data_IF_095559700761
#
_entry.id   IF_095559700761
#
_cell.length_a   1.000
_cell.length_b   1.000
_cell.length_c   1.000
_cell.angle_alpha   90.00
_cell.angle_beta   90.00
_cell.angle_gamma   90.00
#
_symmetry.space_group_name_H-M   'P 1'
#
loop_
_entity.id
_entity.type
_entity.pdbx_description
1 polymer ?
#
# COMPACT_ATOMS: atom_id res chain seq x y z
N UNK A 1 31.84 18.34 -14.10
CA UNK A 1 30.66 17.64 -13.62
C UNK A 1 29.88 17.22 -15.01
N UNK A 2 29.97 15.63 -15.48
CA UNK A 2 29.59 15.66 -16.86
C UNK A 2 27.95 15.36 -17.06
N UNK A 3 27.42 15.88 -17.99
CA UNK A 3 26.13 15.99 -17.81
C UNK A 3 25.45 14.67 -18.06
N UNK A 4 26.10 13.85 -18.89
CA UNK A 4 25.84 12.78 -19.49
C UNK A 4 25.21 11.74 -17.86
N UNK A 5 26.11 12.03 -16.77
CA UNK A 5 26.07 11.47 -15.49
C UNK A 5 24.74 11.67 -14.79
N UNK A 6 24.78 13.14 -14.67
CA UNK A 6 23.43 13.76 -13.96
C UNK A 6 22.50 13.24 -15.16
N UNK A 7 21.92 13.63 -16.13
CA UNK A 7 20.92 12.63 -16.76
C UNK A 7 20.46 11.44 -16.82
N UNK A 8 21.47 10.46 -16.52
CA UNK A 8 21.63 8.94 -16.55
C UNK A 8 21.24 8.91 -14.96
N UNK A 9 21.59 9.65 -14.46
CA UNK A 9 20.91 9.18 -12.70
C UNK A 9 19.46 10.10 -12.47
N UNK A 10 19.33 10.80 -13.36
CA UNK A 10 17.79 11.34 -13.15
C UNK A 10 17.06 10.51 -14.03
N UNK A 11 17.31 9.64 -14.62
CA UNK A 11 16.30 8.48 -15.46
C UNK A 11 16.25 7.46 -14.77
N UNK A 12 17.43 6.91 -13.65
CA UNK A 12 17.31 5.78 -12.35
C UNK A 12 16.28 6.23 -11.59
N UNK A 13 16.43 7.81 -10.99
CA UNK A 13 15.16 7.96 -9.78
C UNK A 13 13.83 8.61 -9.95
N UNK A 14 14.05 8.90 -11.90
CA UNK A 14 12.60 9.47 -12.56
C UNK A 14 11.58 8.66 -12.79
N UNK A 15 10.18 8.77 -13.21
CA UNK A 15 9.48 8.03 -13.66
C UNK A 15 8.89 8.68 -14.91
N UNK A 16 10.04 10.17 -15.26
CA UNK A 16 9.74 10.58 -16.51
C UNK A 16 10.05 12.64 -15.79
N UNK A 17 10.82 13.49 -16.65
CA UNK A 17 10.98 14.16 -16.48
C UNK A 17 11.04 15.18 -17.75
N UNK A 18 10.35 16.41 -17.23
CA UNK A 18 10.55 17.49 -18.19
C UNK A 18 11.15 18.97 -17.90
N UNK A 19 11.69 19.25 -18.52
CA UNK A 19 12.23 20.69 -18.08
C UNK A 19 11.77 21.83 -19.24
N UNK A 20 10.85 22.66 -18.96
CA UNK A 20 10.49 23.85 -19.54
C UNK A 20 10.84 25.16 -19.48
N UNK A 21 11.03 25.99 -20.45
CA UNK A 21 11.47 27.76 -20.47
C UNK A 21 9.99 28.21 -19.63
N UNK A 22 10.39 29.34 -19.33
CA UNK A 22 9.45 30.66 -19.18
C UNK A 22 8.07 30.86 -20.03
N UNK A 23 8.32 30.29 -21.27
CA UNK A 23 7.34 30.30 -21.69
C UNK A 23 6.35 29.13 -22.67
N UNK A 24 6.55 27.77 -21.27
CA UNK A 24 6.23 26.46 -21.45
C UNK A 24 6.41 25.88 -22.39
N UNK A 25 7.88 25.90 -23.16
CA UNK A 25 8.08 25.00 -23.87
C UNK A 25 8.86 24.35 -23.46
N UNK A 26 9.26 22.74 -23.46
CA UNK A 26 10.17 21.89 -23.47
C UNK A 26 11.16 21.54 -23.88
N UNK A 27 12.52 21.94 -23.44
CA UNK A 27 13.72 22.55 -23.73
C UNK A 27 14.29 21.19 -23.22
N UNK A 28 13.56 19.81 -22.32
CA UNK A 28 14.36 19.01 -22.01
C UNK A 28 13.44 17.37 -21.70
N UNK A 29 13.85 16.85 -22.01
CA UNK A 29 13.35 15.85 -21.87
C UNK A 29 13.97 14.48 -21.34
N UNK A 30 13.62 13.51 -20.36
CA UNK A 30 14.40 12.34 -20.41
C UNK A 30 13.95 11.03 -20.73
N UNK A 31 14.25 9.81 -21.00
CA UNK A 31 14.17 8.97 -22.10
C UNK A 31 12.28 8.49 -21.53
N UNK A 32 12.55 8.28 -20.21
CA UNK A 32 10.92 7.50 -19.34
C UNK A 32 10.03 8.74 -20.07
N UNK A 33 9.99 10.48 -19.91
CA UNK A 33 8.82 10.95 -20.53
C UNK A 33 8.99 10.77 -22.28
N UNK A 34 10.03 10.62 -22.88
CA UNK A 34 9.47 10.21 -24.58
C UNK A 34 9.15 9.18 -24.57
N UNK A 35 9.45 8.01 -24.22
CA UNK A 35 8.74 6.62 -24.03
C UNK A 35 6.90 7.18 -23.86
N UNK A 36 6.50 8.10 -22.71
CA UNK A 36 5.16 7.92 -22.32
C UNK A 36 4.79 8.62 -23.59
N UNK A 37 5.37 9.64 -24.23
CA UNK A 37 4.23 10.25 -25.08
C UNK A 37 4.54 9.67 -26.35
N UNK A 38 5.17 8.85 -26.26
CA UNK A 38 6.17 7.65 -27.56
C UNK A 38 6.32 8.15 -28.74
N UNK A 39 7.23 8.93 -28.74
CA UNK A 39 7.96 10.04 -29.28
C UNK A 39 8.91 11.05 -29.05
N UNK A 40 10.12 10.53 -29.40
CA UNK A 40 11.23 11.24 -29.06
C UNK A 40 11.00 13.30 -29.46
N UNK A 41 10.23 13.30 -30.37
CA UNK A 41 10.10 14.89 -30.88
C UNK A 41 9.07 15.74 -30.05
N UNK A 42 9.58 15.64 -28.59
CA UNK A 42 8.76 16.51 -27.76
C UNK A 42 9.59 17.70 -27.49
N UNK A 43 11.00 17.61 -27.49
CA UNK A 43 11.83 18.77 -27.42
C UNK A 43 11.18 19.88 -28.41
N UNK A 44 11.02 21.13 -27.99
CA UNK A 44 10.76 22.06 -28.34
C UNK A 44 8.86 22.60 -28.77
N UNK A 45 8.21 21.34 -28.39
CA UNK A 45 7.33 21.47 -28.54
C UNK A 45 6.64 21.92 -26.97
N UNK A 46 5.81 23.40 -26.95
CA UNK A 46 4.66 23.79 -26.14
C UNK A 46 3.70 22.65 -24.83
N UNK A 47 4.19 22.57 -24.20
CA UNK A 47 3.52 21.89 -23.02
C UNK A 47 1.93 21.55 -22.99
N UNK A 48 1.06 22.04 -23.44
CA UNK A 48 -0.19 22.04 -23.92
C UNK A 48 -0.38 21.54 -25.16
N UNK A 49 0.13 21.69 -25.98
CA UNK A 49 0.15 20.57 -27.33
C UNK A 49 0.45 18.99 -26.90
N UNK A 50 1.11 18.81 -25.84
CA UNK A 50 0.94 16.96 -25.66
C UNK A 50 0.14 16.70 -24.44
N UNK A 51 -0.36 17.65 -23.65
CA UNK A 51 -1.12 17.42 -22.47
C UNK A 51 -2.55 18.73 -22.37
N UNK A 52 -3.19 17.50 -21.84
CA UNK A 52 -4.68 18.45 -21.39
C UNK A 52 -4.86 19.75 -20.68
N UNK A 53 -3.76 20.11 -19.34
CA UNK A 53 -3.82 20.52 -18.08
C UNK A 53 -2.80 21.76 -18.61
N UNK A 54 -3.16 22.84 -17.67
CA UNK A 54 -2.03 23.92 -17.78
C UNK A 54 -1.12 23.76 -17.11
N UNK A 55 -0.15 23.78 -17.07
CA UNK A 55 1.44 23.97 -16.18
C UNK A 55 0.74 24.68 -14.67
N UNK A 56 0.09 25.63 -15.28
CA UNK A 56 -0.48 26.69 -13.86
C UNK A 56 -1.27 25.74 -12.93
N UNK A 57 -2.16 25.27 -13.34
CA UNK A 57 -2.71 24.38 -12.38
C UNK A 57 -1.69 23.05 -11.65
N UNK A 58 -1.13 22.34 -12.56
CA UNK A 58 0.15 21.61 -11.56
C UNK A 58 1.05 22.30 -10.68
N UNK A 59 1.32 23.60 -10.82
CA UNK A 59 2.54 24.42 -10.27
C UNK A 59 1.33 25.00 -8.87
N UNK A 60 0.10 24.91 -8.79
CA UNK A 60 -0.40 25.04 -7.69
C UNK A 60 -1.01 24.03 -7.16
N UNK A 61 -1.07 22.86 -7.25
CA UNK A 61 -1.82 21.65 -6.50
C UNK A 61 -0.27 20.99 -6.37
N UNK A 62 -0.61 19.96 -5.16
CA UNK A 62 0.45 19.44 -4.99
C UNK A 62 0.49 18.21 -5.06
N UNK A 63 -0.34 17.50 -6.66
CA UNK A 63 -0.15 16.68 -7.44
C UNK A 63 -1.41 16.82 -8.63
N UNK A 64 -1.12 16.63 -9.84
CA UNK A 64 -2.41 16.91 -10.20
C UNK A 64 -2.08 15.33 -11.73
N UNK A 65 -3.43 15.07 -12.09
CA UNK A 65 -3.39 14.23 -13.16
C UNK A 65 -3.50 14.48 -14.82
N UNK A 66 -2.60 14.33 -15.34
CA UNK A 66 -2.72 15.27 -16.79
C UNK A 66 -2.80 13.71 -17.65
N UNK A 67 -3.38 14.27 -18.90
CA UNK A 67 -3.90 13.14 -20.16
C UNK A 67 -2.79 13.50 -21.32
N UNK A 68 -2.22 12.74 -21.68
CA UNK A 68 -1.14 12.61 -23.26
C UNK A 68 -2.40 12.81 -24.00
N UNK A 69 -1.53 12.67 -25.12
CA UNK A 69 -2.23 12.94 -26.23
C UNK A 69 -2.92 11.04 -26.90
N UNK A 70 -1.90 10.26 -26.25
CA UNK A 70 -2.37 9.07 -26.30
C UNK A 70 -3.56 8.71 -25.18
N UNK A 71 -4.21 9.53 -24.91
CA UNK A 71 -5.42 9.29 -23.87
C UNK A 71 -5.08 8.47 -22.13
N UNK A 72 -3.87 8.89 -22.30
CA UNK A 72 -3.08 7.97 -21.41
C UNK A 72 -2.97 8.62 -20.19
N UNK A 73 -2.98 8.72 -18.66
CA UNK A 73 -3.47 9.17 -17.57
C UNK A 73 -2.14 9.11 -16.62
N UNK A 74 -1.88 10.55 -16.35
CA UNK A 74 -0.37 10.23 -15.45
C UNK A 74 -0.60 11.05 -14.39
N UNK A 75 0.02 11.02 -13.14
CA UNK A 75 0.30 11.67 -11.84
C UNK A 75 1.40 12.53 -12.48
N UNK A 76 1.45 13.67 -12.41
CA UNK A 76 2.55 15.09 -12.15
C UNK A 76 2.69 15.94 -11.04
N UNK A 77 3.72 16.56 -10.44
CA UNK A 77 4.32 17.14 -10.32
C UNK A 77 5.09 18.65 -10.54
N UNK A 78 4.82 19.80 -10.86
CA UNK A 78 5.69 20.84 -11.01
C UNK A 78 6.49 21.79 -9.94
N UNK A 79 7.56 22.03 -10.46
CA UNK A 79 8.04 23.20 -9.35
C UNK A 79 8.69 24.26 -10.33
N UNK A 80 9.07 25.28 -10.14
CA UNK A 80 9.71 26.60 -10.39
C UNK A 80 10.93 26.11 -9.97
N UNK A 81 11.90 26.42 -10.85
CA UNK A 81 13.64 26.07 -10.42
C UNK A 81 14.49 27.42 -11.19
N UNK A 82 15.68 27.63 -10.75
CA UNK A 82 16.14 29.09 -10.95
C UNK A 82 17.92 28.05 -10.98
N UNK A 83 18.48 28.41 -12.33
CA UNK A 83 19.83 28.50 -12.58
C UNK A 83 20.35 29.67 -13.35
N UNK A 84 21.14 30.42 -12.46
CA UNK A 84 21.44 31.58 -12.51
C UNK A 84 20.22 32.41 -12.37
N UNK A 85 20.79 33.42 -13.46
CA UNK A 85 19.55 34.66 -13.76
C UNK A 85 18.12 33.77 -14.44
N UNK A 86 17.95 32.24 -15.63
CA UNK A 86 17.20 31.99 -15.52
C UNK A 86 16.11 31.46 -14.90
N UNK A 87 14.75 31.15 -15.44
CA UNK A 87 13.81 30.40 -14.54
C UNK A 87 13.24 29.58 -15.72
N UNK A 88 12.93 28.29 -15.24
CA UNK A 88 12.97 26.87 -15.57
C UNK A 88 11.51 26.32 -14.94
N UNK A 89 10.68 25.13 -15.31
CA UNK A 89 9.59 24.68 -14.63
C UNK A 89 9.99 23.07 -14.64
N UNK A 90 10.18 22.43 -13.98
CA UNK A 90 10.35 20.82 -13.76
C UNK A 90 9.02 20.49 -13.53
N UNK A 91 8.42 19.54 -14.56
CA UNK A 91 7.36 18.84 -14.46
C UNK A 91 8.00 17.31 -14.34
N UNK A 92 7.90 16.63 -13.35
CA UNK A 92 8.49 15.05 -13.11
C UNK A 92 7.10 14.25 -12.74
N UNK A 93 6.87 13.00 -13.72
CA UNK A 93 5.71 12.10 -13.43
C UNK A 93 6.47 11.07 -12.39
N UNK A 94 4.91 10.90 -11.68
CA UNK A 94 5.08 9.95 -10.69
C UNK A 94 4.02 8.46 -10.92
N UNK A 95 4.17 8.23 -10.03
CA UNK A 95 3.19 6.80 -10.12
C UNK A 95 1.97 7.48 -9.31
N UNK A 96 0.47 6.27 -10.29
CA UNK A 96 -0.61 7.02 -9.53
C UNK A 96 -0.46 6.20 -8.15
N UNK A 97 0.53 5.26 -7.76
CA UNK A 97 0.41 4.31 -6.79
C UNK A 97 2.15 4.04 -6.32
N UNK A 98 2.11 5.04 -5.11
CA UNK A 98 3.59 4.80 -4.47
C UNK A 98 3.20 3.53 -3.76
N UNK A 99 4.23 2.20 -3.83
CA UNK A 99 4.01 1.35 -3.18
C UNK A 99 5.35 1.65 -2.22
N UNK A 100 6.30 2.40 -2.23
CA UNK A 100 6.62 2.80 -1.02
C UNK A 100 5.82 3.52 0.06
N UNK A 101 4.48 4.30 -0.19
CA UNK A 101 3.23 4.75 0.71
C UNK A 101 2.79 3.56 1.62
N UNK A 102 3.11 3.47 3.20
CA UNK A 102 2.74 2.76 4.01
C UNK A 102 0.52 2.72 3.72
N UNK A 103 0.41 4.08 3.24
CA UNK A 103 -1.12 3.92 3.68
C UNK A 103 -1.57 3.12 2.27
N UNK A 104 -0.68 3.04 0.97
CA UNK A 104 -1.30 2.34 0.23
C UNK A 104 -0.94 0.68 0.18
N UNK A 105 0.47 0.46 0.57
CA UNK A 105 0.55 -0.94 1.42
C UNK A 105 -0.54 -0.82 2.56
N UNK A 106 -1.14 -0.97 3.02
CA UNK A 106 -1.96 -0.82 4.18
C UNK A 106 -3.14 -1.27 3.87
N UNK A 107 -3.54 -0.60 2.73
CA UNK A 107 -4.91 -0.88 1.86
C UNK A 107 -5.19 -2.21 0.90
N UNK A 108 -3.78 -2.10 0.49
CA UNK A 108 -3.44 -3.87 -0.24
C UNK A 108 -3.72 -5.24 0.77
N UNK A 109 -2.63 -4.86 2.09
CA UNK A 109 -2.76 -6.00 2.64
C UNK A 109 -4.25 -6.71 3.25
N UNK A 110 -5.19 -4.67 3.41
CA UNK A 110 -6.52 -5.17 4.27
C UNK A 110 -7.11 -5.88 3.36
N UNK A 111 -7.50 -5.35 2.32
CA UNK A 111 -7.89 -6.10 0.68
C UNK A 111 -7.85 -7.70 0.80
N UNK A 112 -6.60 -8.01 0.62
CA UNK A 112 -6.21 -9.32 0.56
C UNK A 112 -6.58 -10.49 2.14
N UNK A 113 -6.80 -9.57 3.37
CA UNK A 113 -6.77 -10.27 4.21
C UNK A 113 -8.31 -10.79 4.49
N UNK A 114 -9.37 -9.32 3.51
CA UNK A 114 -10.74 -9.37 3.31
C UNK A 114 -11.17 -10.36 2.55
N UNK A 115 -10.21 -10.95 1.46
CA UNK A 115 -10.92 -11.70 0.10
C UNK A 115 -10.15 -12.86 0.09
N UNK A 116 -8.94 -13.64 0.78
CA UNK A 116 -8.74 -14.77 0.95
C UNK A 116 -9.67 -15.73 1.83
N UNK A 117 -9.76 -17.02 1.25
CA UNK A 117 -10.88 -18.01 1.83
C UNK A 117 -10.37 -18.38 3.34
N UNK A 118 -8.99 -18.29 3.22
CA UNK A 118 -8.58 -18.53 5.32
C UNK A 118 -9.27 -17.44 6.16
N UNK A 119 -9.69 -18.56 7.06
CA UNK A 119 -10.06 -17.40 8.30
C UNK A 119 -9.15 -16.63 9.09
N UNK A 120 -8.94 -15.41 9.24
CA UNK A 120 -8.05 -14.62 10.25
C UNK A 120 -8.43 -14.02 11.58
N UNK A 121 -8.04 -14.54 12.44
CA UNK A 121 -8.04 -14.03 14.19
C UNK A 121 -6.39 -13.65 14.49
N UNK A 122 -7.03 -12.20 14.82
CA UNK A 122 -5.58 -11.63 15.68
C UNK A 122 -6.15 -11.12 17.20
N UNK A 123 -5.24 -11.33 18.02
CA UNK A 123 -5.31 -10.82 19.55
C UNK A 123 -4.54 -9.38 20.15
N UNK A 124 -4.35 -8.79 20.52
CA UNK A 124 -3.55 -7.91 21.15
C UNK A 124 -3.13 -8.77 22.10
N UNK A 125 -2.17 -8.00 23.10
CA UNK A 125 -1.08 -8.62 23.86
C UNK A 125 -2.19 -8.99 25.46
N UNK A 126 -3.45 -8.45 25.40
CA UNK A 126 -4.08 -8.40 26.29
C UNK A 126 -5.00 -9.98 26.15
N UNK A 127 -5.37 -10.61 24.60
CA UNK A 127 -5.89 -11.29 24.31
C UNK A 127 -7.58 -10.81 23.62
N UNK A 128 -7.51 -9.39 23.45
CA UNK A 128 -8.52 -8.66 22.88
C UNK A 128 -8.31 -9.02 21.09
N UNK A 129 -9.95 -9.71 21.23
CA UNK A 129 -9.97 -9.74 19.85
C UNK A 129 -9.62 -8.31 19.03
N UNK A 130 -9.00 -7.99 17.99
CA UNK A 130 -8.80 -6.93 17.23
C UNK A 130 -8.59 -6.80 15.70
N UNK A 131 -8.44 -7.98 14.97
CA UNK A 131 -9.12 -8.36 13.61
C UNK A 131 -9.99 -9.90 13.71
N UNK A 132 -10.63 -9.81 12.60
CA UNK A 132 -11.57 -10.87 12.31
C UNK A 132 -11.72 -10.87 11.04
N UNK A 133 -11.35 -11.61 10.19
CA UNK A 133 -11.95 -11.14 8.66
C UNK A 133 -13.11 -12.04 8.17
N UNK A 134 -13.70 -11.48 7.21
CA UNK A 134 -14.83 -12.35 6.92
C UNK A 134 -14.73 -13.83 6.56
N UNK A 135 -13.82 -14.64 6.32
CA UNK A 135 -13.65 -15.57 6.29
C UNK A 135 -13.70 -16.49 7.84
N UNK A 136 -13.28 -15.71 8.42
CA UNK A 136 -13.20 -16.40 9.75
C UNK A 136 -15.00 -16.50 10.18
N UNK A 137 -15.54 -14.91 9.75
CA UNK A 137 -17.04 -14.65 9.57
C UNK A 137 -17.20 -15.91 9.13
N UNK A 138 -17.11 -16.57 8.13
CA UNK A 138 -18.04 -17.55 7.36
C UNK A 138 -18.13 -19.10 7.94
N UNK A 139 -16.59 -18.86 8.58
CA UNK A 139 -16.04 -20.48 9.54
C UNK A 139 -16.59 -20.70 10.65
N UNK A 140 -17.03 -19.62 11.23
CA UNK A 140 -17.73 -19.86 12.75
C UNK A 140 -18.92 -19.28 13.27
N UNK A 141 -19.38 -18.65 11.74
CA UNK A 141 -20.72 -18.30 11.90
C UNK A 141 -20.76 -16.57 13.13
N UNK A 142 -20.09 -16.08 13.01
CA UNK A 142 -20.30 -14.79 14.12
C UNK A 142 -19.84 -13.86 13.72
N UNK A 143 -20.06 -13.09 13.76
CA UNK A 143 -19.93 -11.32 13.21
C UNK A 143 -18.62 -10.63 13.31
N UNK A 144 -17.68 -10.28 12.87
CA UNK A 144 -16.85 -9.37 13.45
C UNK A 144 -16.77 -8.11 14.25
N UNK A 145 -18.35 -7.45 14.12
CA UNK A 145 -19.14 -6.43 14.79
C UNK A 145 -19.13 -6.99 16.02
N UNK A 146 -19.71 -8.22 16.27
CA UNK A 146 -20.50 -8.94 17.53
C UNK A 146 -18.97 -9.90 18.84
N UNK A 147 -17.62 -9.38 17.53
CA UNK A 147 -16.38 -10.45 18.77
C UNK A 147 -15.32 -8.95 18.29
N UNK A 148 -15.18 -8.57 17.89
CA UNK A 148 -14.02 -7.42 17.92
C UNK A 148 -14.29 -6.48 19.32
N UNK A 149 -12.99 -6.33 19.96
CA UNK A 149 -12.99 -5.97 20.94
C UNK A 149 -13.33 -6.64 22.28
N UNK A 150 -14.09 -7.80 22.06
CA UNK A 150 -13.90 -9.42 23.47
C UNK A 150 -12.83 -9.65 23.41
N UNK A 151 -12.35 -10.04 25.07
CA UNK A 151 -11.62 -11.07 25.15
C UNK A 151 -11.74 -12.40 24.25
N UNK A 152 -10.67 -12.59 24.02
CA UNK A 152 -10.88 -14.53 22.93
C UNK A 152 -11.75 -15.20 24.31
N UNK A 153 -11.81 -15.34 25.12
CA UNK A 153 -12.45 -16.93 26.19
C UNK A 153 -13.64 -16.02 26.40
N UNK A 154 -14.09 -14.68 26.76
CA UNK A 154 -15.42 -14.03 26.43
C UNK A 154 -16.30 -14.21 25.18
N UNK A 155 -15.83 -13.96 24.53
CA UNK A 155 -16.23 -14.56 22.90
C UNK A 155 -16.77 -16.41 22.87
N UNK A 156 -15.56 -16.68 22.97
CA UNK A 156 -15.82 -18.55 23.00
C UNK A 156 -16.05 -18.78 24.24
N UNK A 157 -16.36 -17.92 25.35
CA UNK A 157 -16.79 -18.99 26.66
C UNK A 157 -15.91 -19.93 26.92
N UNK A 158 -14.72 -19.59 27.33
CA UNK A 158 -13.68 -20.75 27.60
C UNK A 158 -12.79 -20.47 28.98
N UNK A 159 -11.93 -21.45 29.26
CA UNK A 159 -11.10 -20.42 30.63
C UNK A 159 -9.62 -19.83 30.23
N UNK A 160 -9.48 -18.29 30.45
CA UNK A 160 -8.64 -18.01 30.31
C UNK A 160 -7.35 -18.48 29.90
N UNK A 161 -6.95 -19.60 30.93
CA UNK A 161 -5.71 -20.46 30.99
C UNK A 161 -5.32 -21.29 30.18
N UNK A 162 -6.41 -21.39 29.09
CA UNK A 162 -6.20 -22.74 27.89
C UNK A 162 -6.01 -21.38 26.95
N UNK A 163 -6.10 -20.43 26.25
CA UNK A 163 -6.18 -19.53 25.47
C UNK A 163 -4.70 -19.42 24.62
N UNK A 164 -4.83 -20.77 23.54
CA UNK A 164 -3.38 -20.00 22.55
C UNK A 164 -2.86 -19.16 22.41
N UNK A 165 -3.66 -17.83 21.88
CA UNK A 165 -3.01 -17.19 21.83
C UNK A 165 -2.20 -15.87 22.74
N UNK A 166 -2.41 -16.67 23.60
CA UNK A 166 -1.95 -15.91 25.57
C UNK A 166 -0.55 -16.72 25.43
N UNK A 167 -0.39 -17.97 25.28
CA UNK A 167 0.53 -19.28 25.12
C UNK A 167 1.63 -18.59 24.22
N UNK A 168 1.13 -18.27 23.15
CA UNK A 168 1.89 -18.04 21.66
C UNK A 168 2.17 -17.00 22.17
N UNK A 169 1.12 -15.80 22.57
CA UNK A 169 2.36 -14.27 23.37
C UNK A 169 3.30 -14.15 24.18
N UNK A 170 3.06 -15.55 25.07
CA UNK A 170 4.05 -15.27 26.55
C UNK A 170 5.43 -15.84 25.86
N UNK A 171 5.13 -17.03 25.03
CA UNK A 171 6.32 -17.84 24.95
C UNK A 171 6.94 -17.51 23.46
N UNK A 172 6.58 -15.89 22.86
CA UNK A 172 7.12 -15.94 21.34
C UNK A 172 7.14 -17.65 20.51
N UNK A 173 6.76 -18.51 20.93
CA UNK A 173 6.64 -19.38 19.42
C UNK A 173 5.25 -19.94 19.08
N UNK A 174 5.34 -20.56 17.56
CA UNK A 174 4.42 -20.62 17.15
C UNK A 174 3.64 -21.84 17.57
N UNK A 175 2.15 -21.97 17.13
CA UNK A 175 1.61 -23.05 17.20
C UNK A 175 1.44 -23.47 15.87
N UNK A 176 1.52 -24.90 15.17
CA UNK A 176 1.72 -25.12 13.71
C UNK A 176 1.41 -26.47 13.73
N UNK A 177 0.19 -26.61 12.46
CA UNK A 177 -0.60 -27.85 12.00
C UNK A 177 -1.61 -28.32 13.35
N UNK A 178 -1.76 -27.31 14.03
CA UNK A 178 -3.05 -27.76 15.13
C UNK A 178 -4.08 -28.28 14.42
N UNK A 179 -4.73 -29.06 14.54
CA UNK A 179 -5.84 -29.68 14.49
C UNK A 179 -7.21 -29.94 15.21
N UNK A 180 -8.37 -29.30 15.70
CA UNK A 180 -9.07 -29.22 17.15
C UNK A 180 -10.67 -28.98 16.25
N UNK A 181 -11.46 -29.10 16.94
CA UNK A 181 -13.00 -28.55 17.20
C UNK A 181 -12.98 -27.19 17.52
N UNK A 182 -12.91 -26.44 17.31
CA UNK A 182 -13.01 -25.00 17.73
C UNK A 182 -13.86 -24.10 17.36
N UNK A 183 -14.48 -24.48 16.40
CA UNK A 183 -15.95 -23.83 15.88
C UNK A 183 -16.86 -24.66 16.43
N UNK A 184 -18.24 -24.49 16.81
CA UNK A 184 -19.69 -25.24 16.67
C UNK A 184 -20.25 -24.68 16.04
N UNK A 185 -20.80 -25.15 14.22
CA UNK A 185 -21.80 -24.59 13.94
C UNK A 185 -23.57 -25.00 14.13
N UNK A 186 -23.97 -24.91 14.86
CA UNK A 186 -25.29 -25.67 15.10
C UNK A 186 -25.24 -26.32 16.43
N UNK A 187 -24.36 -26.74 16.65
CA UNK A 187 -23.75 -27.66 17.87
C UNK A 187 -23.41 -28.90 17.37
N UNK A 188 -22.76 -28.79 15.95
CA UNK A 188 -21.69 -29.58 15.43
C UNK A 188 -20.49 -29.14 15.84
N UNK A 189 -19.55 -29.71 16.24
CA UNK A 189 -17.79 -29.45 16.07
C UNK A 189 -17.43 -29.44 14.95
N UNK A 190 -16.95 -28.35 14.62
CA UNK A 190 -16.52 -28.52 13.29
C UNK A 190 -14.60 -28.78 13.42
N UNK A 191 -14.05 -29.28 12.90
CA UNK A 191 -12.38 -29.49 13.22
C UNK A 191 -11.81 -28.54 12.22
N UNK A 192 -10.61 -27.97 12.65
CA UNK A 192 -10.02 -26.89 11.81
C UNK A 192 -8.94 -27.09 12.01
N UNK A 193 -8.02 -27.21 10.39
CA UNK A 193 -6.53 -27.30 10.74
C UNK A 193 -6.10 -25.69 10.61
N UNK A 194 -5.30 -25.09 11.62
CA UNK A 194 -4.78 -24.20 12.30
C UNK A 194 -3.42 -23.48 12.48
N UNK A 195 -3.02 -22.44 12.06
CA UNK A 195 -1.84 -21.96 12.90
C UNK A 195 -1.67 -20.79 13.61
N UNK A 196 -1.04 -20.42 14.68
CA UNK A 196 -1.35 -19.56 15.97
C UNK A 196 0.19 -19.12 15.70
N UNK A 197 0.39 -17.56 15.20
CA UNK A 197 2.18 -16.84 14.97
C UNK A 197 1.75 -15.97 16.01
N UNK A 198 3.45 -15.40 16.30
CA UNK A 198 2.97 -14.67 17.57
C UNK A 198 3.68 -13.10 16.14
N UNK A 199 2.97 -11.84 16.08
CA UNK A 199 3.61 -10.61 15.46
C UNK A 199 4.60 -9.92 16.79
N UNK A 200 5.79 -9.48 16.07
CA UNK A 200 7.06 -9.36 16.68
C UNK A 200 7.05 -7.99 16.09
N UNK A 201 7.58 -7.47 16.75
CA UNK A 201 8.34 -5.79 16.97
C UNK A 201 9.42 -5.44 17.62
N UNK A 202 10.65 -5.48 17.16
CA UNK A 202 11.59 -4.92 18.27
C UNK A 202 12.12 -6.01 19.05
N UNK A 203 11.84 -7.41 18.49
CA UNK A 203 11.94 -8.39 19.32
C UNK A 203 11.09 -8.83 20.59
N UNK A 204 10.00 -8.01 20.73
CA UNK A 204 8.98 -8.33 21.43
C UNK A 204 7.83 -8.50 20.67
N UNK A 205 6.86 -9.43 21.05
CA UNK A 205 5.55 -9.70 20.70
C UNK A 205 4.68 -9.21 21.25
N UNK A 206 3.95 -8.16 20.26
CA UNK A 206 3.41 -7.37 19.87
C UNK A 206 1.85 -7.34 19.64
N UNK A 207 1.47 -8.70 19.17
CA UNK A 207 -0.04 -9.25 19.18
C UNK A 207 0.15 -11.12 18.83
N UNK A 208 -0.77 -11.24 18.29
CA UNK A 208 -0.88 -12.83 17.99
C UNK A 208 -1.65 -12.94 17.18
N UNK A 209 -1.89 -14.02 15.81
CA UNK A 209 -2.70 -14.08 14.92
C UNK A 209 -2.78 -15.27 14.42
N UNK A 210 -4.15 -15.93 14.15
CA UNK A 210 -4.33 -17.63 13.60
C UNK A 210 -4.57 -17.72 12.48
N UNK A 211 -4.31 -18.29 11.84
CA UNK A 211 -4.35 -18.88 9.99
C UNK A 211 -5.48 -19.93 10.32
N UNK A 212 -6.83 -20.64 9.73
CA UNK A 212 -7.63 -21.46 9.43
C UNK A 212 -8.15 -21.61 7.99
#
# INVERSE_FOLDING_TARGET
MNLSIITKALEEFSIGLLILNKDEVIIFADERARKINHTDHIVGKSFKELYSEDVGTILANKGTVITNQAGNKYAVKAKKIKAGRERFIAVKFQTMVDFNDHIVKLHCLETIVDQINEGILVSDHKGRIVLYNKAQERLEGLKAKDIVGKYLWQAYEYNPKKSEHRKVFESGKPIVNAYSAHAYLKGVPQYLSYNTYPIKKDNETIAVFTIS
#
